data_IF_317224874929
#
_entry.id   IF_317224874929
#
_cell.length_a   1.000
_cell.length_b   1.000
_cell.length_c   1.000
_cell.angle_alpha   90.00
_cell.angle_beta   90.00
_cell.angle_gamma   90.00
#
_symmetry.space_group_name_H-M   'P 1'
#
loop_
_entity.id
_entity.type
_entity.pdbx_description
1 polymer ?
#
# COMPACT_ATOMS: atom_id res chain seq x y z
N UNK A 1 26.11 -8.85 11.62
CA UNK A 1 27.16 -10.20 11.51
C UNK A 1 28.51 -9.95 11.26
N UNK A 2 29.61 -10.25 12.46
CA UNK A 2 31.20 -9.86 12.34
C UNK A 2 31.64 -10.77 11.33
N UNK A 3 31.92 -11.01 9.59
CA UNK A 3 32.41 -11.68 9.49
C UNK A 3 33.86 -11.50 9.47
N UNK A 4 34.27 -12.71 9.92
CA UNK A 4 35.86 -13.05 9.97
C UNK A 4 36.93 -12.93 8.81
N UNK A 5 37.27 -12.02 9.73
CA UNK A 5 38.68 -11.60 8.89
C UNK A 5 39.65 -12.59 8.70
N UNK A 6 40.54 -13.41 7.43
CA UNK A 6 41.03 -14.39 7.75
C UNK A 6 42.15 -14.32 7.97
N UNK A 7 42.52 -14.97 9.68
CA UNK A 7 43.84 -14.13 10.11
C UNK A 7 45.21 -14.80 9.69
N UNK A 8 44.99 -15.49 8.94
CA UNK A 8 46.00 -16.85 8.03
C UNK A 8 46.55 -15.84 7.13
N UNK A 9 45.74 -15.61 6.18
CA UNK A 9 46.12 -14.66 4.76
C UNK A 9 47.06 -13.18 5.78
N UNK A 10 46.17 -12.56 6.78
CA UNK A 10 46.70 -11.49 6.89
C UNK A 10 48.10 -11.68 7.99
N UNK A 11 48.69 -12.70 8.41
CA UNK A 11 49.85 -12.83 9.19
C UNK A 11 50.69 -13.22 7.96
N UNK A 12 50.12 -14.19 6.49
CA UNK A 12 51.19 -14.52 5.59
C UNK A 12 51.49 -12.95 4.81
N UNK A 13 50.43 -12.41 4.71
CA UNK A 13 50.83 -10.92 4.26
C UNK A 13 51.72 -9.81 4.86
N UNK A 14 51.45 -9.97 6.44
CA UNK A 14 52.04 -9.22 7.57
C UNK A 14 53.72 -9.34 7.62
N UNK A 15 53.98 -10.86 7.61
CA UNK A 15 55.46 -11.46 6.84
C UNK A 15 56.27 -11.39 5.81
N UNK A 16 55.43 -11.17 4.96
CA UNK A 16 55.90 -11.10 3.65
C UNK A 16 55.98 -12.62 2.54
N UNK A 17 55.67 -13.23 3.51
CA UNK A 17 55.07 -14.76 3.04
C UNK A 17 54.49 -14.88 1.01
N UNK A 18 54.99 -15.44 0.42
CA UNK A 18 54.95 -15.69 -0.95
C UNK A 18 53.41 -16.92 -0.83
N UNK A 19 52.50 -16.80 -1.30
CA UNK A 19 51.26 -17.33 -1.49
C UNK A 19 50.79 -17.50 -3.08
N UNK A 20 51.46 -18.54 -3.90
CA UNK A 20 51.20 -18.21 -5.56
C UNK A 20 49.71 -18.98 -5.60
N UNK A 21 49.36 -20.05 -5.13
CA UNK A 21 48.30 -20.18 -5.17
C UNK A 21 46.69 -19.53 -4.83
N UNK A 22 47.20 -18.29 -4.18
CA UNK A 22 45.63 -17.02 -3.78
C UNK A 22 45.98 -16.23 -4.77
N UNK A 23 44.99 -15.68 -5.83
CA UNK A 23 44.59 -14.87 -6.97
C UNK A 23 44.36 -13.62 -6.06
N UNK A 24 45.84 -12.69 -6.85
CA UNK A 24 45.60 -11.23 -6.25
C UNK A 24 46.36 -10.89 -5.51
N UNK A 25 47.39 -12.23 -4.62
CA UNK A 25 47.85 -12.27 -3.64
C UNK A 25 49.18 -11.37 -3.70
N UNK A 26 49.57 -11.47 -4.93
CA UNK A 26 50.85 -10.79 -5.15
C UNK A 26 50.72 -9.18 -4.90
N UNK A 27 49.30 -8.90 -5.46
CA UNK A 27 49.08 -7.33 -5.85
C UNK A 27 48.91 -6.78 -4.30
N UNK A 28 47.89 -7.43 -3.53
CA UNK A 28 47.61 -7.08 -2.17
C UNK A 28 49.21 -6.84 -1.95
N UNK A 29 50.58 -8.14 -1.41
CA UNK A 29 51.33 -7.99 -0.92
C UNK A 29 52.52 -6.58 -1.78
N UNK A 30 52.11 -6.10 -3.31
CA UNK A 30 52.58 -4.79 -3.43
C UNK A 30 52.44 -3.64 -3.21
N UNK A 31 51.01 -3.74 -2.82
CA UNK A 31 50.32 -2.58 -2.26
C UNK A 31 50.76 -2.22 -0.80
N UNK A 32 51.13 -3.29 -0.17
CA UNK A 32 51.38 -3.08 1.55
C UNK A 32 53.00 -3.01 1.75
N UNK A 33 54.35 -2.71 0.35
CA UNK A 33 55.39 -1.77 0.00
C UNK A 33 54.63 -0.48 -0.87
N UNK A 34 53.80 -0.28 -0.77
CA UNK A 34 53.52 1.00 -1.43
C UNK A 34 53.73 1.20 -2.76
N UNK A 35 53.64 -0.40 -3.27
CA UNK A 35 53.52 -0.28 -5.08
C UNK A 35 52.69 -1.24 -5.54
N UNK A 36 52.23 -0.62 -6.50
CA UNK A 36 51.39 -1.18 -7.67
C UNK A 36 49.94 -0.67 -7.39
N UNK A 37 48.82 -1.45 -7.85
CA UNK A 37 47.51 -0.92 -7.78
C UNK A 37 46.87 -0.93 -6.58
N UNK A 38 46.02 -0.09 -6.17
CA UNK A 38 45.17 -0.46 -4.84
C UNK A 38 44.72 -1.68 -4.87
N UNK A 39 43.63 -1.81 -3.39
CA UNK A 39 42.74 -2.95 -3.29
C UNK A 39 42.15 -3.05 -3.72
N UNK A 40 41.33 -2.52 -4.93
CA UNK A 40 39.89 -2.35 -5.46
C UNK A 40 40.30 -3.56 -7.00
N UNK A 41 39.00 -4.23 -6.71
CA UNK A 41 39.04 -5.46 -7.83
C UNK A 41 39.34 -6.88 -6.89
N UNK A 42 40.31 -6.75 -5.58
CA UNK A 42 40.90 -8.09 -5.03
C UNK A 42 39.06 -8.41 -4.26
N UNK A 43 39.47 -9.87 -4.05
CA UNK A 43 38.72 -10.42 -3.20
C UNK A 43 38.56 -9.77 -1.94
N UNK A 44 36.82 -9.69 -1.68
CA UNK A 44 36.75 -9.35 -0.73
C UNK A 44 37.62 -9.57 1.02
N UNK A 45 37.72 -10.74 0.98
CA UNK A 45 38.60 -11.09 2.35
C UNK A 45 39.62 -10.80 2.01
N UNK A 46 40.64 -10.78 0.78
CA UNK A 46 41.97 -10.61 0.35
C UNK A 46 42.52 -8.94 1.02
N UNK A 47 41.15 -8.26 0.42
CA UNK A 47 41.51 -7.00 1.01
C UNK A 47 41.36 -6.56 2.32
N UNK A 48 40.23 -7.17 2.90
CA UNK A 48 40.32 -7.28 4.19
C UNK A 48 41.62 -7.73 5.01
N UNK A 49 42.11 -8.74 4.96
CA UNK A 49 42.92 -9.23 5.30
C UNK A 49 44.52 -8.42 5.08
N UNK A 50 44.70 -7.91 3.63
CA UNK A 50 46.08 -6.54 3.85
C UNK A 50 45.34 -5.14 4.47
N UNK A 51 44.11 -5.01 4.73
CA UNK A 51 44.19 -3.89 5.54
C UNK A 51 44.49 -4.45 6.92
N UNK A 52 44.28 -5.26 7.49
CA UNK A 52 44.81 -6.15 8.89
C UNK A 52 46.25 -5.77 8.63
N UNK A 53 46.64 -6.57 7.47
CA UNK A 53 48.51 -6.51 7.56
C UNK A 53 49.09 -5.40 7.66
N UNK A 54 48.34 -3.74 7.36
CA UNK A 54 49.16 -2.90 7.34
C UNK A 54 48.92 -2.49 8.84
N UNK A 55 47.36 -2.66 9.26
CA UNK A 55 47.76 -2.13 10.47
C UNK A 55 48.72 -2.91 11.67
N UNK A 56 49.14 -4.14 11.11
CA UNK A 56 50.06 -5.22 12.44
C UNK A 56 51.69 -4.68 11.55
N UNK A 57 51.67 -4.05 10.24
CA UNK A 57 52.75 -3.20 10.07
C UNK A 57 53.15 -2.12 10.68
N UNK A 58 52.39 -1.33 11.33
CA UNK A 58 51.80 0.20 11.74
C UNK A 58 51.89 1.06 10.94
N UNK A 59 51.72 0.54 9.64
CA UNK A 59 51.26 1.95 8.47
C UNK A 59 50.00 2.13 8.09
N UNK A 60 50.35 3.44 8.33
CA UNK A 60 49.25 4.60 8.84
C UNK A 60 49.44 5.09 7.49
N UNK A 61 49.81 4.93 6.77
CA UNK A 61 49.82 5.84 5.25
C UNK A 61 48.97 5.43 4.78
N UNK A 62 48.95 3.83 4.11
CA UNK A 62 48.39 2.80 3.26
C UNK A 62 47.41 2.87 3.49
N UNK A 63 46.81 3.29 5.28
CA UNK A 63 45.55 3.08 5.35
C UNK A 63 44.89 4.37 5.56
N UNK A 64 45.73 5.80 5.20
CA UNK A 64 44.64 6.99 4.67
C UNK A 64 44.50 6.88 3.44
N UNK A 65 45.35 6.27 2.59
CA UNK A 65 44.86 6.14 1.33
C UNK A 65 43.45 5.67 0.56
N UNK A 66 42.91 4.92 1.42
CA UNK A 66 41.59 4.31 1.57
C UNK A 66 40.23 5.18 1.93
N UNK A 67 40.65 6.27 2.11
CA UNK A 67 39.63 7.22 1.67
C UNK A 67 39.13 7.23 0.66
N UNK A 68 39.61 7.22 -0.49
CA UNK A 68 39.25 7.45 -1.67
C UNK A 68 38.78 6.08 -2.57
N UNK A 69 38.79 4.98 -1.38
CA UNK A 69 38.23 3.50 -1.79
C UNK A 69 36.99 3.30 -1.52
N UNK A 70 36.15 1.90 -1.89
CA UNK A 70 35.05 1.72 -2.11
C UNK A 70 34.39 2.05 -0.69
N UNK A 71 33.07 1.90 -0.22
CA UNK A 71 32.68 1.96 0.73
C UNK A 71 32.89 0.96 2.01
N UNK A 72 33.04 -0.22 1.47
CA UNK A 72 33.97 -1.41 2.51
C UNK A 72 34.87 -1.22 3.04
N UNK A 73 36.34 -1.15 1.73
CA UNK A 73 37.49 -0.54 2.55
C UNK A 73 37.79 0.90 3.16
N UNK A 74 37.09 1.93 2.84
CA UNK A 74 36.79 3.27 3.62
C UNK A 74 36.66 2.45 4.82
N UNK A 75 35.48 1.79 5.11
CA UNK A 75 35.23 1.36 6.23
C UNK A 75 36.37 0.74 7.27
N UNK A 76 36.92 0.17 6.51
CA UNK A 76 37.85 -1.03 7.29
C UNK A 76 39.61 -0.16 7.42
N UNK A 77 39.74 0.76 6.40
CA UNK A 77 40.73 1.66 6.76
C UNK A 77 40.70 2.45 7.91
N UNK A 78 39.06 2.71 8.15
CA UNK A 78 39.20 4.31 8.92
C UNK A 78 39.37 3.24 10.78
N UNK A 79 38.46 1.95 10.75
CA UNK A 79 38.97 1.14 11.49
C UNK A 79 40.24 0.59 12.30
N UNK A 80 40.88 0.36 10.60
CA UNK A 80 42.26 -0.22 11.10
C UNK A 80 43.15 1.42 11.75
N UNK A 81 42.85 2.76 11.56
CA UNK A 81 43.65 4.10 11.81
C UNK A 81 43.16 4.11 13.34
N UNK A 82 41.99 3.86 13.31
CA UNK A 82 41.23 3.86 14.94
C UNK A 82 42.45 2.80 15.62
N UNK A 83 42.53 1.62 15.48
CA UNK A 83 43.29 0.48 16.60
C UNK A 83 45.27 1.40 16.34
N UNK A 84 45.33 1.53 15.44
CA UNK A 84 46.40 1.86 15.32
C UNK A 84 47.02 3.47 16.37
N UNK A 85 45.44 4.22 16.13
CA UNK A 85 46.09 5.73 17.50
C UNK A 85 45.70 5.38 18.59
N UNK A 86 44.89 4.30 19.12
CA UNK A 86 44.59 3.43 20.34
C UNK A 86 45.49 2.74 20.98
N UNK A 87 46.37 2.27 19.57
CA UNK A 87 47.72 1.58 20.24
C UNK A 87 48.85 2.57 20.49
N UNK A 88 48.71 3.93 20.64
CA UNK A 88 49.58 5.10 20.22
C UNK A 88 50.55 5.32 19.51
N UNK A 89 50.04 4.60 18.17
CA UNK A 89 50.77 4.95 16.72
C UNK A 89 50.47 6.32 16.59
N UNK A 90 51.52 7.21 16.09
CA UNK A 90 51.35 8.40 15.65
C UNK A 90 51.48 8.23 13.90
N UNK A 91 49.85 8.61 13.33
CA UNK A 91 49.68 8.25 11.61
C UNK A 91 49.67 9.58 11.58
N UNK A 92 50.35 10.20 10.55
CA UNK A 92 49.46 11.49 10.17
C UNK A 92 48.20 11.60 9.67
N UNK A 93 47.23 12.42 9.97
CA UNK A 93 46.18 12.48 9.45
C UNK A 93 45.99 12.63 8.29
N UNK A 94 45.68 12.45 7.37
CA UNK A 94 45.33 12.79 5.90
C UNK A 94 44.50 14.24 5.47
N UNK A 95 45.27 15.10 5.01
CA UNK A 95 44.97 16.49 5.11
C UNK A 95 43.43 16.67 4.88
N UNK A 96 42.77 17.18 5.93
CA UNK A 96 41.18 17.13 5.79
C UNK A 96 40.87 18.44 4.82
N UNK A 97 40.90 18.33 3.49
CA UNK A 97 39.95 19.21 3.00
C UNK A 97 39.44 19.79 3.76
N UNK A 98 39.57 20.90 4.41
CA UNK A 98 38.54 21.47 5.06
C UNK A 98 36.94 20.79 5.77
N UNK A 99 36.62 20.19 6.15
CA UNK A 99 35.62 19.92 6.87
C UNK A 99 35.21 21.07 7.75
N UNK A 100 34.81 22.32 6.86
CA UNK A 100 34.12 23.61 7.54
C UNK A 100 33.37 22.87 8.35
N UNK A 101 32.73 23.39 9.12
CA UNK A 101 31.95 23.15 10.34
C UNK A 101 30.42 23.99 9.64
N UNK A 102 30.42 23.23 8.61
CA UNK A 102 28.66 23.61 7.98
C UNK A 102 27.78 23.39 9.38
N UNK A 103 27.08 24.08 9.59
CA UNK A 103 25.95 23.69 10.14
C UNK A 103 25.59 22.66 9.40
N UNK A 104 24.94 21.71 9.65
CA UNK A 104 24.49 20.41 9.10
C UNK A 104 23.52 21.50 8.29
N UNK A 105 22.72 21.17 6.85
CA UNK A 105 22.38 21.69 6.29
C UNK A 105 20.52 21.21 7.16
N UNK A 106 20.02 22.71 7.73
CA UNK A 106 18.61 22.67 8.71
C UNK A 106 17.98 21.56 7.86
N UNK A 107 17.75 19.89 8.85
CA UNK A 107 17.41 18.80 8.48
C UNK A 107 15.96 18.72 8.10
N UNK A 108 16.08 18.98 6.48
CA UNK A 108 14.90 19.51 5.51
C UNK A 108 13.59 18.70 6.25
N UNK A 109 12.36 19.24 7.38
CA UNK A 109 11.84 18.25 7.38
C UNK A 109 10.86 17.55 6.20
N UNK A 110 11.04 16.15 6.47
CA UNK A 110 10.42 15.22 5.53
C UNK A 110 8.82 15.72 5.62
N UNK A 111 8.66 16.03 4.16
CA UNK A 111 7.72 16.44 3.95
C UNK A 111 6.40 15.64 4.33
N UNK A 112 5.41 15.71 4.67
CA UNK A 112 3.70 15.72 5.08
C UNK A 112 3.62 14.46 3.91
N UNK A 113 3.23 12.91 4.71
CA UNK A 113 2.79 11.81 3.85
C UNK A 113 1.54 11.37 3.67
N UNK A 114 1.14 11.12 2.69
CA UNK A 114 -0.90 10.38 2.62
C UNK A 114 -0.53 9.03 1.91
N UNK A 115 -1.21 8.24 2.07
CA UNK A 115 -1.82 7.41 1.21
C UNK A 115 -3.70 6.79 1.61
N UNK A 116 -3.91 6.21 0.44
CA UNK A 116 -5.09 5.39 0.26
C UNK A 116 -5.26 4.60 -0.54
N UNK A 117 -6.43 3.86 0.03
CA UNK A 117 -7.06 2.62 -1.10
C UNK A 117 -8.04 3.44 -1.39
N UNK A 118 -8.37 2.44 -3.16
CA UNK A 118 -9.42 2.35 -3.34
C UNK A 118 -10.97 2.35 -3.17
N UNK A 119 -12.10 3.54 -3.52
CA UNK A 119 -13.19 2.80 -2.73
C UNK A 119 -13.31 1.37 -2.92
N UNK A 120 -13.85 0.59 -1.43
CA UNK A 120 -14.21 -0.84 -1.23
C UNK A 120 -15.87 -0.74 -2.05
N UNK A 121 -16.56 -1.64 -2.21
CA UNK A 121 -17.54 -2.14 -2.71
C UNK A 121 -19.20 -1.37 -1.61
N UNK A 122 -18.51 -1.03 -0.23
CA UNK A 122 -19.77 -0.52 0.64
C UNK A 122 -18.69 0.61 0.51
N UNK A 123 -18.00 1.65 -0.37
CA UNK A 123 -17.55 3.26 0.14
C UNK A 123 -16.92 3.15 0.95
N UNK A 124 -16.48 2.55 1.30
CA UNK A 124 -15.26 2.55 2.48
C UNK A 124 -13.67 3.09 2.14
N UNK A 125 -12.59 3.30 2.37
CA UNK A 125 -11.29 3.51 1.61
C UNK A 125 -10.46 3.61 3.48
N UNK A 126 -9.29 3.04 3.21
CA UNK A 126 -8.56 3.09 4.28
C UNK A 126 -7.57 4.10 4.27
N UNK A 127 -6.98 4.72 5.23
CA UNK A 127 -5.97 6.09 4.78
C UNK A 127 -4.97 5.95 5.64
N UNK A 128 -3.93 6.53 5.41
CA UNK A 128 -2.78 6.65 6.02
C UNK A 128 -2.61 7.80 6.03
N UNK A 129 -1.90 8.75 7.25
CA UNK A 129 -1.41 10.17 7.11
C UNK A 129 -0.17 10.01 8.25
N UNK A 130 0.95 11.36 7.79
CA UNK A 130 1.88 11.13 8.26
C UNK A 130 2.38 12.23 8.47
N UNK A 131 2.51 13.06 9.65
CA UNK A 131 3.24 14.56 9.97
C UNK A 131 4.65 14.19 10.29
N UNK A 132 5.43 15.04 10.00
CA UNK A 132 6.77 15.01 10.55
C UNK A 132 6.99 16.34 10.85
N UNK A 133 7.54 16.32 12.55
CA UNK A 133 7.80 17.55 13.36
C UNK A 133 9.04 17.52 13.81
N UNK A 134 9.49 18.69 14.22
CA UNK A 134 11.01 18.43 15.79
C UNK A 134 10.96 17.34 16.13
N UNK A 135 9.68 16.72 16.85
CA UNK A 135 10.22 15.55 18.21
C UNK A 135 9.47 14.50 17.33
N UNK A 136 9.00 14.20 15.98
CA UNK A 136 9.69 12.70 15.55
C UNK A 136 8.29 13.22 14.38
N UNK A 137 7.74 11.59 13.91
CA UNK A 137 6.94 11.85 12.85
C UNK A 137 5.54 10.53 13.23
N UNK A 138 4.54 11.46 13.26
CA UNK A 138 3.42 11.18 14.09
C UNK A 138 2.51 10.59 13.12
N UNK A 139 1.82 9.26 13.04
CA UNK A 139 0.94 8.50 11.92
C UNK A 139 -0.53 8.32 12.86
N UNK A 140 -1.18 8.47 11.54
CA UNK A 140 -2.62 7.51 11.77
C UNK A 140 -3.09 7.03 10.28
N UNK A 141 -3.95 5.80 11.07
CA UNK A 141 -4.17 5.13 9.91
C UNK A 141 -5.74 4.61 10.40
N UNK A 142 -6.35 4.48 9.63
CA UNK A 142 -7.78 4.01 9.77
C UNK A 142 -8.70 4.04 8.75
N UNK A 143 -10.11 3.70 8.94
CA UNK A 143 -10.80 3.37 7.63
C UNK A 143 -12.13 4.42 7.71
N UNK A 144 -12.06 4.96 6.56
CA UNK A 144 -13.17 6.04 6.91
C UNK A 144 -14.41 5.76 5.38
N UNK A 145 -15.02 6.57 6.04
CA UNK A 145 -16.82 6.52 4.96
C UNK A 145 -17.67 5.12 4.93
N UNK A 146 -18.53 4.62 3.52
CA UNK A 146 -19.55 3.56 3.63
C UNK A 146 -20.09 4.41 4.68
N UNK A 147 -21.54 3.25 5.29
CA UNK A 147 -22.49 3.41 6.39
C UNK A 147 -21.74 3.28 8.09
N UNK A 148 -20.34 2.14 7.91
CA UNK A 148 -19.53 2.22 9.10
C UNK A 148 -18.77 3.58 9.94
N UNK A 149 -19.00 4.63 8.95
CA UNK A 149 -18.48 6.05 9.42
C UNK A 149 -16.84 5.77 8.83
N UNK A 150 -16.39 5.99 10.37
CA UNK A 150 -15.03 5.77 10.88
C UNK A 150 -14.90 4.75 11.97
N UNK A 151 -13.65 3.71 11.45
CA UNK A 151 -13.35 2.68 12.60
C UNK A 151 -12.04 2.16 12.10
N UNK A 152 -11.60 1.44 13.44
CA UNK A 152 -10.10 0.96 13.25
C UNK A 152 -8.90 2.19 12.67
N UNK A 153 -9.10 2.81 13.80
CA UNK A 153 -8.08 4.34 13.88
C UNK A 153 -7.07 3.65 14.80
N UNK A 154 -5.76 4.06 14.06
CA UNK A 154 -4.78 3.51 15.02
C UNK A 154 -3.62 4.97 14.85
N UNK A 155 -2.99 5.27 16.17
CA UNK A 155 -1.61 6.41 15.69
C UNK A 155 -0.73 5.87 16.25
N UNK A 156 0.24 6.20 16.08
CA UNK A 156 1.49 5.84 16.74
C UNK A 156 2.79 7.22 16.51
N UNK A 157 3.57 7.11 17.07
CA UNK A 157 5.04 7.93 16.84
C UNK A 157 6.24 6.96 16.87
N UNK A 158 6.47 7.67 16.05
CA UNK A 158 7.95 7.31 15.39
C UNK A 158 9.16 8.11 15.05
N UNK A 159 10.14 7.70 14.92
CA UNK A 159 11.71 8.13 15.05
C UNK A 159 11.82 8.33 13.24
N UNK A 160 11.69 9.59 12.59
CA UNK A 160 12.24 9.44 11.62
C UNK A 160 12.42 8.78 10.55
N UNK A 161 13.66 7.83 11.03
CA UNK A 161 14.27 6.33 10.51
C UNK A 161 13.34 5.61 10.30
N UNK A 162 12.33 5.43 11.40
CA UNK A 162 10.82 4.35 11.64
C UNK A 162 10.13 4.62 10.47
N UNK A 163 9.67 6.13 10.34
CA UNK A 163 8.53 6.49 9.43
C UNK A 163 9.03 6.22 8.29
N UNK A 164 10.39 6.35 7.66
CA UNK A 164 10.57 5.90 6.35
C UNK A 164 10.64 4.62 5.91
N UNK A 165 11.29 3.90 7.10
CA UNK A 165 10.83 2.50 6.85
C UNK A 165 9.36 2.10 6.55
N UNK A 166 8.81 1.78 7.74
CA UNK A 166 7.24 2.01 7.96
C UNK A 166 6.48 2.42 6.18
N UNK A 167 6.52 3.54 6.24
CA UNK A 167 6.17 3.98 4.87
C UNK A 167 6.56 3.16 3.46
N UNK A 168 7.90 2.74 3.20
CA UNK A 168 7.91 1.93 2.31
C UNK A 168 8.14 0.65 2.63
N UNK A 169 7.55 0.13 3.75
CA UNK A 169 7.10 -1.07 3.75
C UNK A 169 5.19 -1.04 3.61
N UNK A 170 4.62 0.01 4.07
CA UNK A 170 3.33 0.19 3.83
C UNK A 170 2.88 0.23 2.00
N UNK A 171 3.52 1.06 0.92
CA UNK A 171 3.65 1.34 -0.13
C UNK A 171 4.12 0.14 -0.98
N UNK A 172 5.50 -0.42 -0.54
CA UNK A 172 5.54 -1.88 -0.81
C UNK A 172 4.56 -2.92 -0.78
N UNK A 173 3.41 -3.49 -0.33
CA UNK A 173 2.49 -4.24 -0.29
C UNK A 173 1.77 -4.37 -1.07
N UNK A 174 1.65 -5.31 -1.81
CA UNK A 174 0.77 -6.20 -3.09
C UNK A 174 -0.69 -6.26 -2.66
N UNK A 175 -0.91 -6.58 -1.02
CA UNK A 175 -2.61 -7.24 -1.32
C UNK A 175 -3.80 -6.21 -1.10
N UNK A 176 -3.37 -5.05 -0.93
CA UNK A 176 -3.90 -3.48 -0.60
C UNK A 176 -3.27 -2.45 -0.82
N UNK A 177 -3.49 -2.09 -2.87
CA UNK A 177 -2.72 -1.22 -2.75
C UNK A 177 -2.62 0.26 -2.09
N UNK A 178 -2.53 0.60 -0.87
CA UNK A 178 -2.03 1.75 -0.62
C UNK A 178 -1.76 2.62 -1.41
N UNK A 179 -2.37 3.59 -2.06
CA UNK A 179 -1.60 4.88 -3.07
C UNK A 179 -1.18 5.98 -2.56
N UNK A 180 -0.01 6.61 -2.58
CA UNK A 180 0.35 7.37 -2.43
C UNK A 180 -0.02 8.90 -2.64
N UNK A 181 -0.88 9.75 -2.14
CA UNK A 181 -1.38 10.58 -2.57
C UNK A 181 -1.07 12.37 -1.90
N UNK A 182 -1.32 13.47 -2.29
CA UNK A 182 -1.05 14.74 -1.78
C UNK A 182 -1.80 14.46 -0.27
N UNK A 183 -0.49 14.81 0.64
CA UNK A 183 -0.68 15.08 2.08
C UNK A 183 -2.39 15.62 2.30
N UNK A 184 -2.49 17.28 1.26
CA UNK A 184 -3.86 17.87 1.81
C UNK A 184 -4.98 17.47 1.21
N UNK A 185 -5.02 16.43 -0.26
CA UNK A 185 -6.06 15.56 -1.02
C UNK A 185 -6.06 14.64 0.25
N UNK A 186 -5.64 13.89 0.55
CA UNK A 186 -6.22 12.42 1.81
C UNK A 186 -6.71 13.32 3.05
N UNK A 187 -5.92 14.72 3.68
CA UNK A 187 -6.50 15.49 4.74
C UNK A 187 -8.05 15.91 4.38
N UNK A 188 -8.20 16.48 3.26
CA UNK A 188 -9.68 17.03 2.64
C UNK A 188 -10.56 15.81 2.69
N UNK A 189 -10.33 14.73 2.09
CA UNK A 189 -11.13 13.53 2.28
C UNK A 189 -11.26 12.93 3.89
N UNK A 190 -10.51 12.78 4.41
CA UNK A 190 -10.52 12.46 5.76
C UNK A 190 -11.44 13.34 6.84
N UNK A 191 -11.27 14.43 6.52
CA UNK A 191 -11.77 15.59 7.97
C UNK A 191 -13.58 15.43 7.59
N UNK A 192 -14.26 15.13 6.60
CA UNK A 192 -15.68 15.37 6.62
C UNK A 192 -16.18 13.95 7.41
N UNK A 193 -15.70 12.58 7.20
CA UNK A 193 -15.55 11.42 7.73
C UNK A 193 -15.59 11.96 9.25
N UNK A 194 -14.31 12.18 9.51
CA UNK A 194 -14.36 12.15 11.01
C UNK A 194 -15.42 13.15 11.67
N UNK A 195 -15.61 14.53 10.98
CA UNK A 195 -17.00 15.00 11.66
C UNK A 195 -18.42 14.54 11.29
N UNK A 196 -18.72 13.91 10.78
CA UNK A 196 -19.73 13.21 10.65
C UNK A 196 -19.59 11.85 11.76
N UNK A 197 -18.11 11.13 12.30
CA UNK A 197 -18.38 10.68 13.05
C UNK A 197 -18.88 11.41 14.61
N UNK A 198 -17.88 12.29 15.01
CA UNK A 198 -17.60 13.19 16.07
C UNK A 198 -19.27 13.45 16.28
N UNK A 199 -20.13 14.10 15.37
CA UNK A 199 -21.79 14.20 14.78
C UNK A 199 -22.59 13.48 15.76
N UNK A 200 -21.96 12.27 15.52
CA UNK A 200 -22.71 10.88 15.53
C UNK A 200 -22.53 10.32 17.33
N UNK A 201 -21.36 10.32 17.71
CA UNK A 201 -20.71 9.78 18.55
C UNK A 201 -20.31 10.90 19.80
N UNK A 202 -20.67 12.19 19.71
CA UNK A 202 -20.26 13.36 20.44
C UNK A 202 -18.79 13.52 20.72
N UNK A 203 -17.65 12.85 20.29
CA UNK A 203 -16.66 13.48 20.21
C UNK A 203 -15.46 12.46 18.61
N UNK A 204 -14.55 13.15 18.34
CA UNK A 204 -13.95 12.94 17.31
C UNK A 204 -12.73 11.44 17.83
N UNK A 205 -12.11 10.58 17.29
CA UNK A 205 -11.65 9.60 17.81
C UNK A 205 -10.69 10.12 18.61
N UNK A 206 -9.94 9.35 19.50
CA UNK A 206 -8.55 9.86 20.47
C UNK A 206 -7.37 9.56 20.05
N UNK A 207 -7.19 8.79 18.62
CA UNK A 207 -6.44 8.60 18.01
C UNK A 207 -5.98 9.79 16.73
N UNK A 208 -7.46 10.54 16.23
CA UNK A 208 -7.35 11.43 15.08
C UNK A 208 -7.16 12.59 16.02
N UNK A 209 -7.21 12.92 17.32
CA UNK A 209 -7.20 14.43 17.93
C UNK A 209 -5.96 14.75 18.54
N UNK A 210 -4.97 13.21 18.59
CA UNK A 210 -3.78 13.46 18.79
C UNK A 210 -3.23 13.79 17.40
N UNK A 211 -3.73 13.04 16.63
CA UNK A 211 -2.47 13.20 15.89
C UNK A 211 -2.58 14.51 15.14
N UNK A 212 -4.20 15.34 15.12
CA UNK A 212 -4.18 16.46 14.43
C UNK A 212 -3.77 17.75 15.40
N UNK A 213 -2.93 17.17 16.72
CA UNK A 213 -2.41 18.53 17.07
C UNK A 213 -1.10 18.57 16.42
N UNK A 214 -0.39 17.98 15.82
CA UNK A 214 0.52 17.81 15.63
C UNK A 214 0.78 18.61 13.82
N UNK A 215 -0.82 18.54 13.34
CA UNK A 215 -0.79 19.38 12.07
C UNK A 215 -1.41 21.00 12.44
N UNK A 216 -0.12 21.69 11.62
CA UNK A 216 -0.46 22.99 12.05
C UNK A 216 -1.97 23.83 11.08
N UNK A 217 -2.53 24.48 12.25
CA UNK A 217 -3.93 24.88 11.99
C UNK A 217 -3.93 25.67 10.40
N UNK A 218 -2.72 26.47 10.18
CA UNK A 218 -3.25 26.76 8.52
C UNK A 218 -3.38 25.58 7.84
N UNK A 219 -2.30 24.68 7.55
CA UNK A 219 -2.69 23.46 7.07
C UNK A 219 -4.43 22.72 6.83
N UNK A 220 -5.11 22.61 8.12
CA UNK A 220 -5.93 22.44 8.31
C UNK A 220 -6.91 22.87 7.81
N UNK A 221 -7.19 24.51 7.68
CA UNK A 221 -7.77 25.33 7.12
C UNK A 221 -7.67 25.37 5.82
N UNK A 222 -6.57 25.18 5.15
CA UNK A 222 -6.21 24.78 3.53
C UNK A 222 -7.00 23.70 3.09
N UNK A 223 -6.67 22.66 4.25
CA UNK A 223 -7.40 21.13 3.59
C UNK A 223 -8.99 21.19 3.69
N UNK A 224 -9.59 22.35 4.65
CA UNK A 224 -11.03 22.23 4.30
C UNK A 224 -11.74 22.62 3.14
N UNK A 225 -10.90 23.89 2.61
CA UNK A 225 -11.13 24.35 1.46
C UNK A 225 -10.97 23.47 0.04
N UNK A 226 -9.66 22.14 -0.15
CA UNK A 226 -8.91 22.35 -0.78
C UNK A 226 -10.23 21.27 -1.36
N UNK A 227 -9.94 21.18 -3.25
CA UNK A 227 -10.93 20.19 -3.69
C UNK A 227 -10.25 18.90 -4.19
N UNK A 228 -10.28 17.80 -3.69
CA UNK A 228 -9.05 16.49 -3.42
C UNK A 228 -8.87 16.06 -4.88
N UNK A 229 -9.77 16.48 -5.41
CA UNK A 229 -10.05 15.05 -6.74
C UNK A 229 -10.05 16.04 -8.25
N UNK A 230 -9.00 16.83 -7.71
CA UNK A 230 -8.49 18.19 -9.16
C UNK A 230 -9.64 18.55 -9.74
N UNK A 231 -9.23 19.23 -11.00
CA UNK A 231 -10.38 20.08 -12.02
C UNK A 231 -10.98 18.61 -13.05
N UNK A 232 -12.47 19.26 -12.99
CA UNK A 232 -12.96 18.02 -14.00
C UNK A 232 -12.82 18.84 -15.09
N UNK A 233 -12.81 17.90 -16.80
CA UNK A 233 -13.56 18.89 -17.74
C UNK A 233 -14.60 19.50 -17.82
N UNK A 234 -14.12 20.40 -18.83
CA UNK A 234 -15.74 21.48 -19.11
C UNK A 234 -16.85 20.40 -19.38
N UNK A 235 -16.51 19.39 -19.92
CA UNK A 235 -17.65 18.41 -21.00
C UNK A 235 -17.35 16.61 -20.76
N UNK A 236 -17.91 15.65 -21.09
CA UNK A 236 -17.57 14.22 -21.25
C UNK A 236 -17.32 14.29 -22.92
N UNK A 237 -16.47 13.27 -23.16
CA UNK A 237 -15.95 12.45 -24.29
C UNK A 237 -16.45 11.05 -24.20
N UNK A 238 -17.42 10.99 -25.57
CA UNK A 238 -18.21 9.87 -25.58
C UNK A 238 -17.35 8.95 -26.60
N UNK A 239 -16.73 9.29 -26.71
CA UNK A 239 -15.03 8.04 -27.46
C UNK A 239 -14.53 7.61 -26.45
N UNK A 240 -14.09 8.44 -25.56
CA UNK A 240 -13.31 7.83 -24.58
C UNK A 240 -14.10 7.06 -23.81
N UNK A 241 -15.09 7.13 -23.49
CA UNK A 241 -16.03 6.55 -22.54
C UNK A 241 -16.70 4.93 -23.00
N UNK A 242 -16.24 5.27 -24.45
CA UNK A 242 -16.79 3.81 -24.72
C UNK A 242 -15.53 3.00 -24.86
N UNK A 243 -14.40 2.89 -24.87
CA UNK A 243 -13.60 2.28 -24.56
C UNK A 243 -13.35 1.69 -22.93
N UNK A 244 -14.11 0.34 -23.28
CA UNK A 244 -14.12 -0.18 -21.84
C UNK A 244 -12.97 -0.77 -21.42
N UNK A 245 -11.74 -1.28 -21.95
CA UNK A 245 -10.75 -2.07 -21.89
C UNK A 245 -9.82 -1.36 -20.75
N UNK A 246 -9.77 0.22 -20.97
CA UNK A 246 -8.81 0.82 -19.66
C UNK A 246 -9.85 0.68 -18.55
N UNK A 247 -10.91 0.75 -18.34
CA UNK A 247 -11.53 0.77 -16.72
C UNK A 247 -11.67 -1.15 -16.84
N UNK A 248 -12.02 -1.66 -17.74
CA UNK A 248 -12.25 -2.74 -17.05
C UNK A 248 -11.29 -4.08 -16.22
N UNK A 249 -11.79 -4.26 -15.33
CA UNK A 249 -11.39 -4.98 -14.37
C UNK A 249 -10.50 -4.16 -13.41
N UNK A 250 -10.32 -2.77 -13.53
CA UNK A 250 -9.16 -1.99 -13.20
C UNK A 250 -9.95 -2.20 -11.39
N UNK A 251 -8.67 -2.43 -10.53
CA UNK A 251 -8.91 -2.32 -9.42
C UNK A 251 -10.11 -0.71 -8.50
N UNK A 252 -9.65 0.49 -9.25
CA UNK A 252 -10.86 1.56 -8.78
C UNK A 252 -11.82 1.25 -9.57
N UNK A 253 -12.28 0.50 -10.35
CA UNK A 253 -13.68 0.66 -10.74
C UNK A 253 -14.29 -0.77 -10.47
N UNK A 254 -13.47 -1.70 -9.51
CA UNK A 254 -14.06 -3.13 -9.27
C UNK A 254 -15.12 -3.03 -8.53
N UNK A 255 -16.27 -4.02 -8.36
CA UNK A 255 -17.37 -3.59 -7.80
C UNK A 255 -18.23 -2.63 -7.18
N UNK A 256 -18.49 -1.95 -8.16
CA UNK A 256 -19.22 -0.19 -7.93
C UNK A 256 -20.96 -0.60 -8.07
N UNK A 257 -21.55 -0.61 -7.01
CA UNK A 257 -22.71 -0.81 -6.37
C UNK A 257 -23.60 -0.79 -7.72
N UNK A 258 -24.96 -1.38 -7.98
CA UNK A 258 -26.14 -0.80 -8.80
C UNK A 258 -27.14 -0.82 -7.77
N UNK A 259 -28.23 -0.35 -8.48
CA UNK A 259 -29.54 0.07 -7.83
C UNK A 259 -30.20 -1.05 -7.55
N UNK A 260 -30.76 -0.92 -6.62
CA UNK A 260 -32.16 -2.33 -5.97
C UNK A 260 -32.74 -2.63 -7.30
N UNK A 261 -33.69 -1.63 -8.41
CA UNK A 261 -34.23 -2.05 -9.28
C UNK A 261 -33.40 -2.45 -9.98
N UNK A 262 -32.01 -2.39 -10.67
CA UNK A 262 -31.21 -3.29 -11.56
C UNK A 262 -30.99 -4.63 -11.19
N UNK A 263 -30.76 -4.84 -9.67
CA UNK A 263 -30.25 -6.19 -9.10
C UNK A 263 -32.00 -7.17 -9.44
N UNK A 264 -32.61 -6.56 -9.16
CA UNK A 264 -34.26 -7.24 -9.16
C UNK A 264 -34.25 -7.81 -10.08
N UNK A 265 -34.37 -6.70 -11.51
CA UNK A 265 -34.95 -7.06 -12.93
C UNK A 265 -34.13 -7.84 -13.08
N UNK A 266 -32.74 -7.81 -13.13
CA UNK A 266 -31.86 -8.78 -13.61
C UNK A 266 -31.79 -9.88 -13.15
N UNK A 267 -31.90 -9.93 -11.43
CA UNK A 267 -32.26 -11.65 -10.84
C UNK A 267 -33.68 -12.58 -11.18
N UNK A 268 -34.77 -11.29 -11.43
CA UNK A 268 -36.29 -12.02 -12.00
C UNK A 268 -36.06 -12.82 -13.35
N UNK A 269 -35.24 -11.93 -13.72
CA UNK A 269 -35.04 -12.36 -15.61
C UNK A 269 -34.31 -14.14 -15.47
N UNK A 270 -33.48 -14.26 -14.33
CA UNK A 270 -32.81 -15.17 -14.07
C UNK A 270 -33.57 -16.54 -15.05
N UNK A 271 -34.68 -16.89 -13.64
CA UNK A 271 -35.85 -18.26 -14.19
C UNK A 271 -36.30 -18.03 -15.77
N UNK A 272 -36.10 -17.16 -16.82
CA UNK A 272 -36.93 -17.31 -17.70
C UNK A 272 -35.61 -17.70 -18.91
N UNK A 273 -34.03 -17.81 -18.02
CA UNK A 273 -33.00 -18.03 -18.46
C UNK A 273 -32.75 -19.86 -18.65
N UNK A 274 -33.28 -20.11 -17.66
CA UNK A 274 -33.23 -21.39 -16.93
C UNK A 274 -34.05 -22.58 -17.08
N UNK A 275 -35.32 -21.90 -16.99
CA UNK A 275 -36.50 -22.59 -16.61
C UNK A 275 -37.26 -23.69 -17.82
N UNK A 276 -36.34 -23.58 -18.84
CA UNK A 276 -36.99 -24.31 -20.18
C UNK A 276 -38.35 -23.46 -20.76
N UNK A 277 -38.33 -23.15 -21.89
CA UNK A 277 -39.72 -22.38 -22.88
C UNK A 277 -40.17 -23.70 -22.63
N UNK A 278 -41.46 -24.04 -22.78
CA UNK A 278 -42.27 -24.76 -22.61
C UNK A 278 -42.72 -24.89 -24.16
N UNK A 279 -42.65 -26.21 -24.89
CA UNK A 279 -42.31 -26.67 -26.36
C UNK A 279 -43.81 -25.95 -27.02
N UNK A 280 -42.74 -24.84 -27.55
CA UNK A 280 -43.56 -23.99 -28.63
C UNK A 280 -43.52 -22.47 -28.59
N UNK A 281 -43.22 -21.77 -27.47
CA UNK A 281 -42.73 -20.83 -26.83
C UNK A 281 -41.79 -20.14 -27.56
N UNK A 282 -41.97 -19.40 -27.51
CA UNK A 282 -40.08 -17.95 -28.59
C UNK A 282 -38.95 -18.27 -27.32
N UNK A 283 -37.96 -18.44 -27.76
CA UNK A 283 -36.89 -18.56 -26.70
C UNK A 283 -36.89 -17.24 -26.30
N UNK A 284 -36.62 -17.35 -25.00
CA UNK A 284 -36.87 -16.45 -23.41
C UNK A 284 -35.78 -15.38 -23.94
N UNK A 285 -35.55 -14.29 -23.33
CA UNK A 285 -34.39 -12.92 -23.51
C UNK A 285 -33.27 -13.54 -23.53
N UNK A 286 -32.58 -13.02 -24.46
CA UNK A 286 -31.19 -13.18 -23.91
C UNK A 286 -30.36 -13.11 -22.84
N UNK A 287 -29.24 -13.35 -22.43
CA UNK A 287 -28.41 -12.47 -20.91
C UNK A 287 -28.68 -11.05 -21.26
N UNK A 288 -28.00 -11.18 -22.36
CA UNK A 288 -27.43 -9.48 -23.46
C UNK A 288 -28.46 -8.61 -23.16
N UNK A 289 -29.62 -9.11 -23.66
CA UNK A 289 -31.13 -8.05 -23.61
C UNK A 289 -31.59 -8.33 -21.76
N UNK A 290 -31.30 -8.98 -20.62
CA UNK A 290 -31.47 -8.84 -19.68
C UNK A 290 -30.62 -8.18 -18.81
N UNK A 291 -28.95 -8.18 -19.03
CA UNK A 291 -28.09 -7.18 -18.68
C UNK A 291 -28.40 -5.82 -19.37
N UNK A 292 -28.76 -5.60 -20.54
CA UNK A 292 -29.23 -4.27 -21.00
C UNK A 292 -30.13 -3.08 -20.74
N UNK A 293 -31.32 -4.25 -20.22
CA UNK A 293 -32.50 -3.73 -19.71
C UNK A 293 -32.39 -3.09 -18.10
N UNK A 294 -31.56 -4.39 -17.47
CA UNK A 294 -31.40 -3.80 -16.04
C UNK A 294 -29.83 -2.98 -15.81
N UNK A 295 -29.36 -2.95 -16.90
CA UNK A 295 -28.33 -1.48 -16.68
C UNK A 295 -28.82 0.13 -17.12
N UNK A 296 -29.58 -0.01 -17.71
CA UNK A 296 -30.75 1.28 -18.17
C UNK A 296 -31.39 1.63 -16.63
N UNK A 297 -31.10 0.65 -15.34
CA UNK A 297 -32.30 0.95 -13.80
C UNK A 297 -30.71 1.26 -13.06
N UNK A 298 -29.51 1.27 -13.38
CA UNK A 298 -28.76 1.72 -12.53
C UNK A 298 -28.63 2.90 -11.90
N UNK A 299 -29.14 3.54 -12.65
CA UNK A 299 -29.30 5.44 -11.83
C UNK A 299 -30.54 5.54 -11.40
N UNK A 300 -31.50 4.50 -11.42
CA UNK A 300 -32.57 5.34 -11.13
C UNK A 300 -33.04 5.42 -9.91
N UNK A 301 -32.02 5.06 -8.74
CA UNK A 301 -31.71 5.88 -7.53
C UNK A 301 -30.71 7.08 -7.69
N UNK A 302 -30.93 7.91 -7.32
CA UNK A 302 -30.64 9.29 -7.06
C UNK A 302 -28.66 8.97 -6.41
N UNK A 303 -29.79 8.35 -5.29
CA UNK A 303 -27.76 8.06 -4.63
C UNK A 303 -26.86 7.14 -4.97
N UNK A 304 -27.19 6.09 -5.74
CA UNK A 304 -26.26 5.24 -6.54
C UNK A 304 -25.65 5.99 -7.88
N UNK A 305 -26.12 7.45 -8.37
CA UNK A 305 -25.90 8.57 -9.21
C UNK A 305 -24.54 9.18 -8.55
N UNK A 306 -25.07 9.78 -7.57
CA UNK A 306 -24.19 10.82 -6.60
C UNK A 306 -22.54 9.59 -6.19
N UNK A 307 -22.99 8.12 -5.66
CA UNK A 307 -21.78 7.50 -5.34
C UNK A 307 -21.04 6.99 -6.79
N UNK A 308 -21.34 6.97 -7.93
CA UNK A 308 -20.80 6.79 -9.10
C UNK A 308 -20.00 7.72 -9.37
N UNK A 309 -20.83 8.94 -9.22
CA UNK A 309 -19.74 9.99 -9.98
C UNK A 309 -19.04 10.08 -8.93
N UNK A 310 -18.51 10.01 -7.58
CA UNK A 310 -17.91 10.20 -6.19
C UNK A 310 -17.08 9.66 -6.77
N UNK A 311 -17.35 7.71 -6.61
CA UNK A 311 -16.46 6.57 -7.29
C UNK A 311 -15.05 7.12 -8.75
N UNK A 312 -15.62 7.57 -9.87
CA UNK A 312 -15.18 8.02 -10.78
C UNK A 312 -14.48 9.54 -10.86
N UNK A 313 -14.55 10.56 -9.23
CA UNK A 313 -13.47 11.39 -9.37
C UNK A 313 -12.29 10.56 -8.38
N UNK A 314 -13.19 9.52 -7.53
CA UNK A 314 -12.02 9.14 -7.02
C UNK A 314 -10.88 8.40 -7.31
N UNK A 315 -11.46 7.47 -8.42
CA UNK A 315 -10.87 6.91 -9.37
C UNK A 315 -10.05 7.89 -10.21
N UNK A 316 -10.06 8.84 -10.67
CA UNK A 316 -9.37 10.26 -11.28
C UNK A 316 -8.06 10.29 -10.61
N UNK A 317 -8.25 10.84 -9.15
CA UNK A 317 -7.54 11.35 -8.19
C UNK A 317 -6.35 10.14 -7.96
N UNK A 318 -6.89 9.07 -7.76
CA UNK A 318 -5.71 7.73 -7.71
C UNK A 318 -5.15 7.40 -8.45
N UNK A 319 -5.54 7.66 -9.93
CA UNK A 319 -4.79 7.39 -11.67
C UNK A 319 -3.79 8.27 -11.25
N UNK A 320 -3.89 9.63 -11.25
CA UNK A 320 -3.04 10.59 -11.34
C UNK A 320 -2.15 10.66 -10.58
N UNK A 321 -2.58 10.02 -9.24
CA UNK A 321 -1.08 9.90 -8.09
C UNK A 321 -0.49 8.57 -8.54
N UNK A 322 -0.96 7.81 -9.28
CA UNK A 322 0.21 6.78 -10.19
C UNK A 322 0.65 7.17 -11.37
N UNK A 323 0.24 8.37 -11.92
CA UNK A 323 0.51 8.84 -12.95
C UNK A 323 0.02 8.24 -14.33
N UNK A 324 -1.05 7.56 -14.16
CA UNK A 324 -1.97 6.93 -15.15
C UNK A 324 -2.85 8.30 -15.97
N UNK A 325 -1.89 8.91 -16.92
CA UNK A 325 -3.13 9.97 -17.64
C UNK A 325 -4.48 9.24 -18.33
N UNK A 326 -4.09 8.40 -19.05
CA UNK A 326 -5.27 7.56 -19.72
C UNK A 326 -6.74 7.38 -18.57
N UNK A 327 -6.39 6.73 -17.83
CA UNK A 327 -7.22 6.10 -16.62
C UNK A 327 -7.69 7.51 -16.24
N UNK A 328 -6.91 8.02 -15.86
CA UNK A 328 -7.34 9.59 -15.17
C UNK A 328 -8.45 10.17 -15.74
N UNK A 329 -8.04 10.51 -17.08
CA UNK A 329 -8.96 11.35 -17.93
C UNK A 329 -10.54 10.01 -18.08
N UNK A 330 -10.28 8.98 -18.09
CA UNK A 330 -11.57 8.08 -18.34
C UNK A 330 -12.53 8.49 -17.22
N UNK A 331 -12.01 8.45 -15.98
CA UNK A 331 -12.53 8.61 -14.44
C UNK A 331 -13.39 9.53 -14.56
N UNK A 332 -12.53 11.00 -15.20
CA UNK A 332 -12.64 12.30 -15.20
C UNK A 332 -13.87 12.42 -16.02
N UNK A 333 -14.20 11.95 -17.43
CA UNK A 333 -15.28 12.19 -18.16
C UNK A 333 -15.84 11.21 -17.66
N UNK A 334 -16.19 10.41 -17.13
CA UNK A 334 -17.09 9.29 -16.52
C UNK A 334 -17.85 10.18 -15.53
N UNK A 335 -17.17 10.23 -14.18
CA UNK A 335 -17.94 11.36 -13.24
C UNK A 335 -18.09 12.64 -14.14
N UNK A 336 -18.13 13.39 -15.14
CA UNK A 336 -18.72 14.24 -15.70
C UNK A 336 -19.91 14.20 -16.13
N UNK A 337 -19.67 12.54 -17.22
CA UNK A 337 -21.00 12.39 -17.74
C UNK A 337 -21.84 12.06 -16.73
N UNK A 338 -21.84 11.21 -15.55
CA UNK A 338 -22.85 10.98 -14.88
C UNK A 338 -23.58 12.23 -14.23
N UNK A 339 -22.82 12.99 -13.82
CA UNK A 339 -23.15 14.12 -13.20
C UNK A 339 -24.04 15.35 -14.46
N UNK A 340 -23.85 15.01 -15.51
CA UNK A 340 -24.40 15.83 -16.63
C UNK A 340 -25.74 14.91 -17.12
N UNK A 341 -26.06 14.02 -16.28
CA UNK A 341 -27.38 13.05 -16.56
C UNK A 341 -27.43 12.32 -17.38
N UNK A 342 -25.97 11.83 -17.90
CA UNK A 342 -25.59 10.62 -19.05
C UNK A 342 -26.64 9.50 -18.42
N UNK A 343 -27.63 8.58 -18.92
CA UNK A 343 -28.17 7.49 -19.09
C UNK A 343 -27.07 6.59 -18.54
N UNK A 344 -27.15 5.57 -17.33
CA UNK A 344 -26.57 4.20 -17.81
C UNK A 344 -26.13 3.15 -18.44
N UNK A 345 -27.82 3.32 -19.27
CA UNK A 345 -27.29 2.41 -20.73
C UNK A 345 -26.33 2.93 -21.71
N UNK A 346 -26.03 3.88 -21.80
CA UNK A 346 -25.24 4.55 -22.69
C UNK A 346 -23.72 4.82 -22.01
N UNK A 347 -23.44 3.87 -20.84
CA UNK A 347 -22.26 4.27 -20.12
C UNK A 347 -21.85 2.25 -20.09
N UNK A 348 -21.23 1.81 -21.03
CA UNK A 348 -20.67 0.57 -20.98
C UNK A 348 -20.07 -0.30 -19.90
N UNK A 349 -19.59 0.90 -19.10
CA UNK A 349 -18.98 0.32 -17.59
C UNK A 349 -20.12 0.02 -16.69
N UNK A 350 -21.35 0.99 -17.05
CA UNK A 350 -22.78 0.15 -16.35
C UNK A 350 -22.91 -0.68 -17.03
N UNK A 351 -23.06 -1.00 -17.82
CA UNK A 351 -23.86 -2.79 -18.68
C UNK A 351 -22.43 -4.07 -18.18
N UNK A 352 -21.22 -3.62 -17.86
CA UNK A 352 -20.42 -4.45 -17.39
C UNK A 352 -20.60 -4.81 -15.95
N UNK A 353 -20.92 -3.79 -14.95
CA UNK A 353 -21.13 -3.49 -13.56
C UNK A 353 -21.81 -4.77 -13.38
N UNK A 354 -23.50 -4.01 -14.36
CA UNK A 354 -24.39 -4.70 -13.46
C UNK A 354 -24.23 -6.45 -14.52
N UNK A 355 -23.73 -7.33 -15.35
CA UNK A 355 -22.95 -7.78 -15.05
C UNK A 355 -22.48 -8.90 -14.84
N UNK A 356 -21.35 -8.06 -14.52
CA UNK A 356 -20.62 -8.75 -13.13
C UNK A 356 -21.17 -9.25 -11.57
N UNK A 357 -22.45 -8.33 -11.48
CA UNK A 357 -22.98 -8.76 -10.56
C UNK A 357 -24.13 -9.52 -10.33
N UNK A 358 -25.28 -9.38 -11.62
CA UNK A 358 -25.67 -10.55 -11.76
C UNK A 358 -25.22 -11.60 -11.95
N UNK A 359 -23.80 -11.91 -12.51
CA UNK A 359 -23.38 -13.47 -12.29
C UNK A 359 -22.80 -13.67 -10.65
N UNK A 360 -22.11 -12.97 -10.14
CA UNK A 360 -22.06 -12.94 -8.64
C UNK A 360 -23.12 -13.63 -8.04
N UNK A 361 -24.36 -12.68 -7.87
CA UNK A 361 -25.62 -13.24 -7.58
C UNK A 361 -26.25 -14.37 -7.70
N UNK A 362 -25.96 -14.77 -9.41
CA UNK A 362 -26.28 -16.56 -9.96
C UNK A 362 -25.34 -17.48 -9.54
N UNK A 363 -24.32 -17.19 -9.12
CA UNK A 363 -23.00 -18.19 -8.64
C UNK A 363 -23.37 -18.37 -6.84
N UNK A 364 -23.54 -17.50 -6.45
CA UNK A 364 -24.02 -17.33 -4.97
C UNK A 364 -25.55 -17.96 -4.92
N UNK A 365 -26.41 -17.82 -5.58
CA UNK A 365 -27.59 -18.99 -5.72
C UNK A 365 -27.36 -20.77 -5.77
N UNK A 366 -26.83 -20.71 -7.14
CA UNK A 366 -26.65 -21.93 -7.18
C UNK A 366 -25.41 -22.71 -6.49
N UNK A 367 -24.96 -21.51 -5.76
CA UNK A 367 -23.59 -22.88 -4.68
C UNK A 367 -25.09 -22.70 -2.83
N UNK A 368 -25.79 -21.61 -2.82
CA UNK A 368 -26.81 -21.84 -1.87
C UNK A 368 -27.98 -23.33 -1.93
N UNK A 369 -28.58 -23.11 -3.66
CA UNK A 369 -29.53 -24.42 -3.91
C UNK A 369 -28.78 -25.82 -3.37
N UNK A 370 -27.44 -25.90 -4.33
CA UNK A 370 -27.27 -27.21 -4.53
C UNK A 370 -27.00 -27.12 -2.72
N UNK A 371 -26.79 -26.34 -1.52
CA UNK A 371 -26.54 -26.56 -0.17
C UNK A 371 -27.83 -27.24 0.22
N UNK A 372 -28.63 -26.64 -0.13
CA UNK A 372 -30.20 -26.93 0.07
C UNK A 372 -30.80 -28.18 -0.18
N UNK A 373 -30.55 -28.82 -1.34
CA UNK A 373 -30.18 -30.21 -1.95
C UNK A 373 -29.74 -31.15 -0.99
N UNK A 374 -28.30 -31.10 -0.74
CA UNK A 374 -27.54 -31.79 -0.16
C UNK A 374 -28.08 -32.20 1.39
N UNK A 375 -28.40 -30.61 2.34
CA UNK A 375 -28.97 -30.81 3.31
C UNK A 375 -30.51 -31.35 3.56
N UNK A 376 -31.23 -31.60 2.35
CA UNK A 376 -32.34 -32.07 1.91
C UNK A 376 -32.32 -33.44 2.22
N UNK A 377 -31.05 -34.30 1.65
CA UNK A 377 -31.11 -35.53 1.56
C UNK A 377 -30.64 -36.43 3.17
N UNK A 378 -30.24 -35.55 4.04
CA UNK A 378 -29.92 -36.22 5.99
C UNK A 378 -31.27 -35.77 6.04
N UNK A 379 -32.02 -37.01 6.17
CA UNK A 379 -32.90 -38.00 7.24
C UNK A 379 -34.73 -37.30 7.01
N UNK A 380 -35.82 -37.88 6.45
CA UNK A 380 -36.48 -38.51 6.53
C UNK A 380 -36.50 -39.50 7.99
N UNK A 381 -36.72 -38.95 9.21
CA UNK A 381 -36.89 -39.86 10.43
C UNK A 381 -37.76 -41.26 9.91
N UNK A 382 -37.35 -42.03 9.37
CA UNK A 382 -38.23 -42.98 9.14
C UNK A 382 -38.95 -43.67 10.09
N UNK A 383 -40.32 -43.94 10.12
CA UNK A 383 -41.47 -44.22 10.98
C UNK A 383 -40.96 -45.41 11.36
N UNK A 384 -39.69 -45.26 12.55
CA UNK A 384 -39.90 -46.68 13.63
C UNK A 384 -38.82 -45.96 14.66
N UNK A 385 -39.76 -45.72 16.11
CA UNK A 385 -39.20 -45.23 17.16
C UNK A 385 -38.09 -45.19 17.78
N UNK A 386 -37.18 -43.81 18.31
CA UNK A 386 -36.77 -44.14 19.54
C UNK A 386 -36.30 -42.57 19.93
N UNK A 387 -37.11 -41.83 20.60
CA UNK A 387 -36.63 -40.34 20.75
C UNK A 387 -35.20 -40.18 21.88
N UNK A 388 -33.84 -39.71 21.00
CA UNK A 388 -32.93 -39.38 21.70
C UNK A 388 -33.76 -38.00 22.80
N UNK A 389 -32.94 -38.49 24.38
CA UNK A 389 -33.11 -37.38 25.36
C UNK A 389 -32.99 -36.44 25.33
N UNK A 390 -33.75 -34.91 25.84
CA UNK A 390 -33.41 -33.52 25.61
C UNK A 390 -31.72 -33.70 26.43
N UNK A 391 -31.86 -32.85 25.74
CA UNK A 391 -30.05 -32.58 26.58
C UNK A 391 -30.78 -30.85 27.67
N UNK A 392 -30.89 -30.70 28.52
CA UNK A 392 -31.13 -29.74 30.00
C UNK A 392 -30.21 -28.60 29.72
N UNK A 393 -31.13 -27.68 29.49
CA UNK A 393 -30.38 -26.50 29.80
C UNK A 393 -29.42 -26.57 31.19
N UNK A 394 -28.60 -26.23 30.42
CA UNK A 394 -27.57 -25.42 31.95
C UNK A 394 -26.81 -24.33 31.82
N UNK A 395 -27.65 -23.46 32.22
CA UNK A 395 -27.18 -22.02 32.85
C UNK A 395 -26.15 -22.46 33.97
N UNK A 396 -25.00 -21.80 33.80
CA UNK A 396 -24.18 -21.20 34.38
C UNK A 396 -22.83 -20.65 35.01
N UNK A 397 -22.75 -19.28 35.28
CA UNK A 397 -21.54 -18.64 35.31
C UNK A 397 -20.15 -18.23 34.75
N UNK A 398 -20.15 -16.77 34.62
CA UNK A 398 -19.20 -15.66 34.83
C UNK A 398 -18.30 -15.98 36.06
N UNK A 399 -17.23 -16.07 35.52
CA UNK A 399 -16.10 -15.32 36.55
C UNK A 399 -15.54 -14.48 36.04
N UNK A 400 -16.21 -13.33 36.68
CA UNK A 400 -14.72 -11.93 37.60
C UNK A 400 -14.08 -12.81 37.96
N UNK A 401 -12.92 -12.06 38.55
CA UNK A 401 -11.80 -11.83 39.27
C UNK A 401 -10.01 -11.68 39.02
N UNK A 402 -9.48 -10.65 38.58
CA UNK A 402 -9.02 -9.34 39.24
C UNK A 402 -8.34 -10.15 40.26
N UNK A 403 -6.62 -9.40 40.50
CA UNK A 403 -6.33 -8.29 40.36
C UNK A 403 -5.11 -7.56 39.41
#
# INVERSE_FOLDING_TARGET
MSEKINKRLAEALASGATLPDVPGYDQAAAWLKGEGAGLEGLDHELALAAVEAAVKQKNGALLVELESASKALKKAGRAGLHRLRSAGVVVEEAKRQGTVFTLGRAEEMPPPRAAVTPLSPNGEFQFSLMYTDSEGSCVVIGVGGGDAGVHNIQHGHLSRSSGRGMWKDLLGNRESPLIEVPFLSALSLVLPVIAEHAAKSGEAPHEWSHFITHVPGEVLAVAQLHEPFGALPEGYDPELLADTEVVSNHPFFAAWPISRSALSAGMAALPLLFGGAPEGEEAGPSLDKIIEEAAALVFEEDAVRLDWARRARWAGMLADAIQDETLARVARNLAVAIESGVESSALPLAQQTTMQQIIAGMNYATQNMNLGDMMGEAGEPGEDGEAPAALEETREASPEANP
#
